data_IF_185907321957
#
_entry.id   IF_185907321957
#
_cell.length_a   1.000
_cell.length_b   1.000
_cell.length_c   1.000
_cell.angle_alpha   90.00
_cell.angle_beta   90.00
_cell.angle_gamma   90.00
#
_symmetry.space_group_name_H-M   'P 1'
#
loop_
_entity.id
_entity.type
_entity.pdbx_description
1 polymer ?
#
# COMPACT_ATOMS: atom_id res chain seq x y z
N UNK A 1 7.08 -0.38 -23.77
CA UNK A 1 5.22 0.15 -23.03
C UNK A 1 5.28 0.73 -21.98
N UNK A 2 4.22 1.54 -21.58
CA UNK A 2 4.35 2.38 -20.39
C UNK A 2 3.50 1.74 -19.45
N UNK A 3 3.02 0.59 -19.45
CA UNK A 3 2.24 -0.29 -18.96
C UNK A 3 3.08 -0.90 -17.75
N UNK A 4 3.32 -0.94 -16.72
CA UNK A 4 4.04 -1.24 -15.90
C UNK A 4 3.41 -2.95 -15.68
N UNK A 5 1.95 -2.77 -15.52
CA UNK A 5 1.63 -4.25 -15.19
C UNK A 5 1.52 -5.02 -16.13
N UNK A 6 1.47 -4.39 -17.24
CA UNK A 6 1.84 -5.33 -18.64
C UNK A 6 3.07 -6.03 -18.71
N UNK A 7 4.00 -5.55 -17.87
CA UNK A 7 5.23 -6.05 -18.58
C UNK A 7 5.57 -6.90 -17.24
N UNK A 8 5.41 -6.37 -15.78
CA UNK A 8 5.27 -7.36 -14.95
C UNK A 8 4.50 -8.53 -15.09
N UNK A 9 3.53 -9.09 -15.67
CA UNK A 9 2.22 -9.91 -15.64
C UNK A 9 2.90 -10.82 -17.08
N UNK A 10 3.16 -10.14 -18.08
CA UNK A 10 3.39 -10.94 -19.36
C UNK A 10 4.96 -11.06 -19.67
N UNK A 11 5.96 -10.31 -19.20
CA UNK A 11 7.47 -10.73 -19.53
C UNK A 11 7.97 -11.54 -18.60
N UNK A 12 9.06 -12.17 -19.21
CA UNK A 12 10.10 -13.12 -18.52
C UNK A 12 11.48 -11.60 -18.26
N UNK A 13 11.58 -11.14 -19.23
CA UNK A 13 12.53 -10.28 -19.02
C UNK A 13 11.96 -8.71 -19.60
N UNK A 14 12.98 -7.50 -19.19
CA UNK A 14 12.66 -6.23 -19.61
C UNK A 14 13.76 -5.48 -19.85
N UNK A 15 13.77 -4.64 -21.00
CA UNK A 15 14.64 -3.53 -21.14
C UNK A 15 14.52 -2.32 -20.25
N UNK A 16 15.25 -1.41 -19.57
CA UNK A 16 14.87 -0.09 -19.72
C UNK A 16 15.81 0.81 -20.45
N UNK A 17 15.32 1.42 -21.47
CA UNK A 17 15.91 2.13 -22.55
C UNK A 17 15.68 4.00 -22.28
N UNK A 18 16.69 4.21 -22.36
CA UNK A 18 16.46 6.07 -22.05
C UNK A 18 17.94 6.34 -22.92
N UNK A 19 17.26 7.43 -24.24
CA UNK A 19 17.56 8.31 -25.49
C UNK A 19 18.67 7.68 -26.33
N UNK A 20 17.66 6.05 -26.98
CA UNK A 20 17.87 5.07 -27.30
C UNK A 20 19.10 4.24 -26.87
N UNK A 21 19.76 4.13 -25.53
CA UNK A 21 20.67 3.26 -25.30
C UNK A 21 19.91 2.56 -24.40
N UNK A 22 20.56 1.00 -23.50
CA UNK A 22 20.28 0.52 -22.90
C UNK A 22 20.38 0.82 -21.41
N UNK A 23 19.73 1.22 -20.95
CA UNK A 23 19.98 1.76 -19.28
C UNK A 23 20.34 0.45 -18.00
N UNK A 24 19.44 -0.16 -18.66
CA UNK A 24 19.08 -1.70 -17.21
C UNK A 24 18.35 -2.58 -18.46
N UNK A 25 18.88 -3.91 -17.74
CA UNK A 25 18.14 -5.41 -18.63
C UNK A 25 18.07 -6.28 -17.24
N UNK A 26 17.15 -7.08 -17.50
CA UNK A 26 16.76 -8.20 -16.41
C UNK A 26 15.72 -8.40 -15.76
N UNK A 27 15.22 -8.61 -14.56
CA UNK A 27 13.60 -9.18 -14.19
C UNK A 27 12.56 -8.11 -14.15
N UNK A 28 11.81 -8.28 -14.45
CA UNK A 28 10.84 -7.15 -15.16
C UNK A 28 9.97 -6.30 -13.92
N UNK A 29 10.18 -6.72 -12.77
CA UNK A 29 9.91 -5.96 -11.53
C UNK A 29 10.86 -5.32 -10.84
N UNK A 30 11.91 -5.40 -11.36
CA UNK A 30 13.49 -4.86 -10.66
C UNK A 30 13.48 -3.80 -11.64
N UNK A 31 13.32 -3.79 -13.16
CA UNK A 31 13.76 -3.13 -14.02
C UNK A 31 11.97 -1.75 -14.35
N UNK A 32 10.91 -2.24 -14.00
CA UNK A 32 10.03 -1.33 -13.98
C UNK A 32 9.81 -0.83 -12.80
N UNK A 33 10.40 -1.25 -11.51
CA UNK A 33 10.71 -0.53 -10.15
C UNK A 33 12.16 1.52 -11.03
N UNK A 34 13.23 0.53 -11.19
CA UNK A 34 14.04 1.37 -11.71
C UNK A 34 13.57 2.55 -12.69
N UNK A 35 12.38 2.29 -13.32
CA UNK A 35 12.01 2.87 -14.54
C UNK A 35 10.69 3.93 -13.84
N UNK A 36 10.02 3.34 -13.00
CA UNK A 36 9.39 4.47 -12.04
C UNK A 36 10.09 5.25 -11.24
N UNK A 37 11.66 5.23 -10.79
CA UNK A 37 12.46 6.31 -10.13
C UNK A 37 12.61 6.94 -10.89
N UNK A 38 12.99 6.96 -11.98
CA UNK A 38 13.74 8.01 -13.05
C UNK A 38 12.82 8.81 -13.56
N UNK A 39 11.68 7.92 -13.34
CA UNK A 39 10.59 9.22 -13.78
C UNK A 39 9.79 10.06 -12.96
N UNK A 40 9.79 9.60 -11.57
CA UNK A 40 9.77 10.60 -10.40
C UNK A 40 10.56 11.31 -10.22
N UNK A 41 11.90 10.85 -10.79
CA UNK A 41 13.38 11.80 -10.30
C UNK A 41 13.00 12.68 -11.34
N UNK A 42 12.95 12.47 -12.93
CA UNK A 42 12.39 13.55 -13.83
C UNK A 42 11.29 14.14 -14.13
N UNK A 43 10.09 13.74 -13.00
CA UNK A 43 9.34 14.76 -13.19
C UNK A 43 9.26 16.10 -12.26
N UNK A 44 10.38 15.79 -10.93
CA UNK A 44 10.40 16.44 -9.64
C UNK A 44 11.16 17.66 -10.01
N UNK A 45 12.28 17.77 -11.47
CA UNK A 45 12.69 18.83 -11.93
C UNK A 45 12.64 20.17 -12.01
N UNK A 46 10.67 20.42 -12.17
CA UNK A 46 10.22 21.55 -12.27
C UNK A 46 8.91 21.83 -11.84
N UNK A 47 8.60 22.54 -10.51
CA UNK A 47 7.83 23.51 -10.63
C UNK A 47 7.13 23.86 -9.06
N UNK A 48 6.64 25.36 -8.79
CA UNK A 48 6.82 26.06 -7.07
C UNK A 48 5.19 25.67 -6.76
N UNK A 49 5.10 25.69 -5.38
CA UNK A 49 3.99 25.05 -4.80
C UNK A 49 2.63 26.58 -5.47
N UNK A 50 1.49 26.04 -5.71
CA UNK A 50 0.06 26.59 -5.82
C UNK A 50 -1.06 26.43 -4.91
N UNK A 51 -1.81 27.36 -4.65
CA UNK A 51 -2.65 28.16 -3.97
C UNK A 51 -3.39 26.90 -3.32
N UNK A 52 -3.68 27.74 -2.20
CA UNK A 52 -4.74 26.60 -0.90
C UNK A 52 -6.43 26.85 -1.58
N UNK A 53 -7.13 25.83 -1.15
CA UNK A 53 -8.30 25.93 -1.12
C UNK A 53 -8.99 25.66 -0.22
N UNK A 54 -10.35 25.94 0.35
CA UNK A 54 -11.32 26.42 1.41
C UNK A 54 -11.39 24.90 2.38
N UNK A 55 -11.90 25.06 3.45
CA UNK A 55 -12.34 24.26 4.73
C UNK A 55 -13.26 23.10 4.31
N UNK A 56 -12.80 21.86 4.77
CA UNK A 56 -13.58 20.66 5.09
C UNK A 56 -13.21 19.73 6.46
N UNK A 57 -13.59 19.53 6.72
CA UNK A 57 -13.73 18.60 8.36
C UNK A 57 -12.43 17.68 8.61
N UNK A 58 -11.57 17.40 9.27
CA UNK A 58 -10.37 17.14 9.78
C UNK A 58 -11.06 15.72 9.75
N UNK A 59 -10.07 14.79 8.88
CA UNK A 59 -9.85 12.86 8.99
C UNK A 59 -11.44 12.80 8.51
N UNK A 60 -11.74 11.97 7.31
CA UNK A 60 -12.80 11.00 6.80
C UNK A 60 -12.79 9.72 7.90
N UNK A 61 -13.57 9.66 9.05
CA UNK A 61 -13.65 8.44 9.72
C UNK A 61 -14.95 8.56 9.89
N UNK A 62 -15.46 7.75 8.79
CA UNK A 62 -16.85 6.93 8.74
C UNK A 62 -16.36 6.32 10.88
N UNK A 63 -17.69 6.66 10.81
CA UNK A 63 -17.83 5.75 11.99
C UNK A 63 -18.12 4.46 11.58
N UNK A 64 -17.52 2.74 12.41
CA UNK A 64 -18.07 1.85 12.33
C UNK A 64 -19.31 1.69 12.44
N UNK A 65 -20.39 2.13 11.34
CA UNK A 65 -21.71 1.35 11.67
C UNK A 65 -21.15 -0.53 12.29
N UNK A 66 -21.73 -0.57 13.60
CA UNK A 66 -21.38 -1.85 14.15
C UNK A 66 -21.73 -3.32 13.54
N UNK A 67 -21.49 -3.59 12.69
CA UNK A 67 -21.94 -4.61 12.02
C UNK A 67 -20.23 -5.65 12.26
N UNK A 68 -20.10 -5.85 13.05
CA UNK A 68 -18.70 -6.61 13.03
C UNK A 68 -18.60 -7.95 11.75
N UNK A 69 -18.49 -7.48 10.74
CA UNK A 69 -18.74 -8.10 9.44
C UNK A 69 -17.32 -9.18 9.10
N UNK A 70 -17.91 -10.32 9.61
CA UNK A 70 -17.13 -11.90 9.25
C UNK A 70 -17.24 -12.14 8.30
N UNK A 71 -16.82 -12.94 7.57
CA UNK A 71 -16.79 -14.16 6.18
C UNK A 71 -18.06 -14.82 7.27
N UNK A 72 -19.05 -15.60 6.32
CA UNK A 72 -20.15 -16.08 6.74
C UNK A 72 -19.24 -17.85 7.33
N UNK A 73 -18.23 -17.87 6.54
CA UNK A 73 -17.52 -19.41 6.40
C UNK A 73 -16.19 -19.21 7.69
N UNK A 74 -16.33 -18.19 8.28
CA UNK A 74 -14.86 -17.55 8.52
C UNK A 74 -14.42 -18.83 10.02
N UNK A 75 -15.77 -19.15 10.63
CA UNK A 75 -15.42 -19.99 11.66
C UNK A 75 -15.38 -21.56 11.34
N UNK A 76 -15.77 -21.79 10.35
CA UNK A 76 -15.49 -23.44 9.36
C UNK A 76 -14.15 -23.15 9.13
N UNK A 77 -13.89 -22.08 7.92
CA UNK A 77 -12.16 -21.55 7.53
C UNK A 77 -11.28 -22.05 8.81
N UNK A 78 -11.35 -21.49 9.66
CA UNK A 78 -10.37 -21.75 10.79
C UNK A 78 -10.29 -23.25 11.62
N UNK A 79 -11.32 -23.62 11.58
CA UNK A 79 -11.09 -24.54 12.51
C UNK A 79 -10.81 -26.16 11.07
N UNK A 80 -10.52 -25.50 9.83
CA UNK A 80 -10.23 -26.73 8.81
C UNK A 80 -8.86 -26.76 8.02
N UNK A 81 -8.74 -27.78 7.73
CA UNK A 81 -7.28 -27.30 6.82
C UNK A 81 -7.53 -26.33 5.71
N UNK A 82 -8.04 -25.87 5.32
CA UNK A 82 -8.91 -24.58 4.55
C UNK A 82 -8.75 -22.99 5.10
N UNK A 83 -7.80 -22.91 6.12
CA UNK A 83 -7.50 -22.31 6.72
C UNK A 83 -6.31 -21.20 6.24
N UNK A 84 -6.62 -20.13 6.16
CA UNK A 84 -5.55 -18.81 5.34
C UNK A 84 -4.36 -18.66 6.54
N UNK A 85 -3.68 -18.68 6.28
CA UNK A 85 -2.47 -18.00 7.26
C UNK A 85 -1.22 -17.41 6.35
N UNK A 86 -1.87 -15.91 6.86
CA UNK A 86 -0.83 -14.22 6.32
C UNK A 86 -0.12 -14.33 7.63
N UNK A 87 1.60 -14.68 6.98
CA UNK A 87 2.71 -14.61 8.11
C UNK A 87 2.74 -13.13 7.67
N UNK A 88 3.28 -12.19 8.59
CA UNK A 88 3.17 -10.74 8.55
C UNK A 88 4.75 -10.29 9.23
N UNK A 89 5.61 -9.87 8.11
CA UNK A 89 7.36 -9.78 8.57
C UNK A 89 7.47 -8.25 9.56
N UNK A 90 8.95 -8.33 10.13
CA UNK A 90 9.01 -6.88 9.89
C UNK A 90 9.49 -6.03 9.39
N UNK A 91 8.99 -4.53 9.36
CA UNK A 91 9.70 -3.75 8.52
C UNK A 91 11.32 -3.84 7.95
N UNK A 92 11.28 -3.58 7.11
CA UNK A 92 12.86 -3.91 6.57
C UNK A 92 13.04 -2.28 6.00
N UNK A 93 14.05 -1.54 7.65
CA UNK A 93 14.44 -0.44 7.01
C UNK A 93 15.96 -0.28 6.25
N UNK A 94 16.48 -1.78 5.63
CA UNK A 94 17.06 -0.94 4.47
C UNK A 94 16.56 -1.28 3.24
N UNK A 95 15.25 -1.97 2.43
CA UNK A 95 14.47 -2.63 1.71
C UNK A 95 14.87 -0.93 1.10
N UNK A 96 14.91 -1.21 -0.80
CA UNK A 96 15.56 -0.38 -1.29
C UNK A 96 14.42 0.95 -1.67
N UNK A 97 14.52 1.97 -1.15
CA UNK A 97 14.05 3.40 -1.24
C UNK A 97 14.64 4.27 -1.98
N UNK A 98 13.68 4.96 -2.67
CA UNK A 98 14.60 6.31 -3.56
C UNK A 98 13.43 7.62 -2.89
N UNK A 99 14.06 9.14 -3.38
CA UNK A 99 13.52 10.51 -3.41
C UNK A 99 14.03 11.24 -3.06
N UNK A 100 13.76 12.29 -2.88
CA UNK A 100 14.14 13.69 -2.71
C UNK A 100 14.84 13.80 -1.06
N UNK A 101 14.40 13.00 -0.40
CA UNK A 101 14.95 12.87 1.24
C UNK A 101 14.15 13.93 2.14
N UNK A 102 13.48 14.84 1.86
CA UNK A 102 12.64 15.96 2.26
C UNK A 102 12.00 15.30 3.81
N UNK A 103 11.93 13.60 3.71
CA UNK A 103 11.20 13.09 4.69
C UNK A 103 11.72 11.79 4.67
N UNK A 104 11.62 11.01 6.02
CA UNK A 104 12.05 9.16 5.56
C UNK A 104 11.09 8.90 6.63
N UNK A 105 10.65 7.37 6.25
CA UNK A 105 9.87 6.65 6.74
C UNK A 105 10.78 5.71 7.75
N UNK A 106 10.12 5.86 9.28
CA UNK A 106 10.88 5.28 10.24
C UNK A 106 10.82 3.72 10.53
N UNK A 107 9.20 3.69 10.63
CA UNK A 107 8.63 2.03 10.65
C UNK A 107 6.93 2.45 10.11
N UNK A 108 7.04 0.97 9.64
CA UNK A 108 5.74 0.15 8.88
C UNK A 108 5.44 -0.71 10.07
N UNK A 109 3.85 -0.88 10.52
CA UNK A 109 3.59 -1.73 11.32
C UNK A 109 2.06 -2.13 10.83
N UNK A 110 1.53 -3.26 10.76
CA UNK A 110 0.56 -3.52 10.74
C UNK A 110 -0.30 -4.11 11.98
N UNK A 111 -1.50 -3.76 12.51
CA UNK A 111 -1.78 -3.79 13.82
C UNK A 111 -3.36 -4.58 13.78
N UNK A 112 -3.52 -5.28 15.25
CA UNK A 112 -4.90 -5.87 15.57
C UNK A 112 -5.80 -4.21 16.03
N UNK A 113 -7.25 -4.55 16.12
CA UNK A 113 -7.95 -3.59 16.38
C UNK A 113 -7.52 -3.23 18.20
N UNK A 114 -6.62 -3.98 18.68
CA UNK A 114 -6.38 -3.63 19.98
C UNK A 114 -4.94 -2.63 20.17
N UNK A 115 -4.45 -2.62 18.14
CA UNK A 115 -3.54 -1.51 18.41
C UNK A 115 -1.91 -2.31 18.75
N UNK A 116 -2.10 -3.85 18.67
CA UNK A 116 -0.72 -4.76 18.91
C UNK A 116 -0.32 -5.18 17.24
N UNK A 117 0.89 -4.98 17.57
CA UNK A 117 1.67 -5.69 16.21
C UNK A 117 1.17 -7.31 15.52
N UNK A 118 0.55 -7.10 14.58
CA UNK A 118 0.67 -8.87 14.18
C UNK A 118 1.74 -8.98 13.24
N UNK A 119 1.60 -10.38 14.10
CA UNK A 119 3.09 -11.09 12.61
C UNK A 119 2.56 -12.60 12.28
N UNK A 120 0.70 -12.53 12.06
CA UNK A 120 0.45 -13.17 11.43
C UNK A 120 -1.33 -12.70 11.45
N UNK A 121 -2.18 -12.98 10.42
CA UNK A 121 -3.54 -12.65 9.78
C UNK A 121 -4.14 -13.67 9.08
N UNK A 122 -5.30 -13.53 8.88
CA UNK A 122 -5.80 -15.00 8.41
C UNK A 122 -6.70 -14.04 7.21
N UNK A 123 -6.81 -13.02 7.16
CA UNK A 123 -7.61 -12.19 6.43
C UNK A 123 -9.21 -11.87 6.37
N UNK A 124 -9.72 -10.97 6.27
CA UNK A 124 -11.35 -10.70 6.85
C UNK A 124 -10.85 -9.82 8.19
N UNK A 125 -10.17 -9.96 8.84
CA UNK A 125 -10.34 -8.63 10.19
C UNK A 125 -10.12 -7.57 9.67
N UNK A 126 -10.30 -6.68 10.46
CA UNK A 126 -9.52 -5.57 10.65
C UNK A 126 -8.16 -5.23 11.25
N UNK A 127 -7.93 -4.13 10.55
CA UNK A 127 -6.06 -4.01 10.47
C UNK A 127 -5.91 -2.74 10.30
N UNK A 128 -5.18 -2.11 10.88
CA UNK A 128 -4.42 -0.49 10.59
C UNK A 128 -3.00 -1.20 10.12
N UNK A 129 -2.88 -0.69 8.71
CA UNK A 129 -1.59 -0.38 8.30
C UNK A 129 -0.95 1.15 8.97
N UNK A 130 -0.07 1.11 9.79
CA UNK A 130 0.72 2.40 10.68
C UNK A 130 1.93 2.61 10.21
N UNK A 131 2.48 3.93 9.69
CA UNK A 131 3.25 4.35 8.74
C UNK A 131 4.04 5.37 9.62
N UNK A 132 4.96 5.36 10.37
CA UNK A 132 5.35 6.13 11.00
C UNK A 132 6.72 7.08 10.45
N UNK A 133 6.87 8.36 10.13
CA UNK A 133 7.56 9.24 9.28
C UNK A 133 8.20 10.15 10.26
N UNK A 134 9.61 10.28 9.75
CA UNK A 134 9.90 11.57 9.91
C UNK A 134 10.22 13.32 8.92
N UNK A 135 9.88 14.00 9.28
CA UNK A 135 10.51 15.43 8.29
C UNK A 135 11.76 15.63 8.44
N UNK A 136 12.45 15.85 7.51
CA UNK A 136 13.99 16.42 7.63
C UNK A 136 13.95 17.69 6.96
N UNK A 137 13.12 18.27 7.05
CA UNK A 137 12.40 19.66 6.33
C UNK A 137 10.92 20.01 6.65
N UNK A 138 10.97 21.35 6.74
CA UNK A 138 9.28 21.83 7.07
C UNK A 138 8.50 20.83 5.40
N UNK A 139 7.22 20.43 6.14
CA UNK A 139 6.71 19.98 4.80
C UNK A 139 5.06 20.63 4.87
N UNK A 140 4.73 21.36 3.77
CA UNK A 140 4.04 21.80 3.34
C UNK A 140 2.60 20.88 2.69
N UNK A 141 1.65 20.40 3.31
CA UNK A 141 0.22 19.03 2.37
C UNK A 141 1.18 18.02 2.51
N UNK A 142 2.26 17.15 3.31
CA UNK A 142 2.60 15.94 3.63
C UNK A 142 1.60 14.83 3.03
N UNK A 143 1.63 13.76 1.82
CA UNK A 143 0.57 13.03 1.49
C UNK A 143 1.56 11.89 1.67
N UNK A 144 0.89 10.81 2.46
CA UNK A 144 1.23 9.09 3.02
C UNK A 144 0.33 8.23 2.43
N UNK A 145 1.40 7.25 1.91
CA UNK A 145 0.46 6.38 0.95
C UNK A 145 1.05 5.10 1.09
N UNK A 146 0.23 3.86 0.45
CA UNK A 146 0.54 2.53 0.11
C UNK A 146 0.03 1.78 -1.08
N UNK A 147 0.88 0.93 -1.52
CA UNK A 147 0.37 0.23 -2.42
C UNK A 147 0.89 -1.38 -1.58
N UNK A 148 -0.58 -2.47 -1.45
CA UNK A 148 -0.21 -4.05 -1.61
C UNK A 148 0.05 -4.27 -3.08
N UNK A 149 1.62 -5.10 -2.93
CA UNK A 149 1.42 -5.68 -4.17
C UNK A 149 1.78 -7.19 -3.93
N UNK A 150 1.88 -7.78 -4.90
CA UNK A 150 2.24 -9.45 -5.33
C UNK A 150 3.56 -9.22 -5.71
N UNK A 151 4.14 -10.58 -6.36
CA UNK A 151 5.50 -11.33 -5.96
C UNK A 151 5.87 -10.29 -7.54
N UNK A 152 4.97 -10.49 -8.58
CA UNK A 152 5.04 -9.73 -9.67
C UNK A 152 5.72 -8.33 -9.44
N UNK A 153 4.78 -7.70 -8.33
CA UNK A 153 4.93 -5.94 -8.49
C UNK A 153 3.33 -5.70 -9.17
N UNK A 154 2.61 -6.47 -9.02
CA UNK A 154 1.03 -6.12 -9.31
C UNK A 154 0.63 -5.29 -8.52
N UNK A 155 -0.07 -4.22 -8.26
CA UNK A 155 -0.60 -3.48 -7.22
C UNK A 155 -2.15 -3.97 -7.09
N UNK A 156 -2.46 -4.95 -5.84
CA UNK A 156 -3.76 -5.47 -5.51
C UNK A 156 -4.53 -3.95 -5.16
N UNK A 157 -3.94 -3.31 -4.12
CA UNK A 157 -5.02 -1.91 -4.27
C UNK A 157 -4.04 -1.02 -3.50
N UNK A 158 -4.18 -0.05 -2.71
CA UNK A 158 -3.35 1.01 -2.29
C UNK A 158 -4.25 2.54 -1.84
N UNK A 159 -3.47 2.99 -1.20
CA UNK A 159 -4.07 4.46 -0.85
C UNK A 159 -3.30 5.34 -0.20
N UNK A 160 -3.93 6.70 0.10
CA UNK A 160 -2.96 8.14 0.59
C UNK A 160 -3.90 8.65 1.52
N UNK A 161 -3.39 9.77 2.36
CA UNK A 161 -3.77 10.32 2.98
C UNK A 161 -4.14 11.84 2.30
N UNK A 162 -4.14 12.06 0.73
CA UNK A 162 -3.93 13.04 -0.02
C UNK A 162 -5.70 13.82 0.41
N UNK A 163 -6.97 12.56 -0.05
CA UNK A 163 -8.06 13.20 -0.20
C UNK A 163 -8.85 13.56 0.94
N UNK A 164 -8.12 12.96 2.45
CA UNK A 164 -8.44 13.07 3.75
C UNK A 164 -7.96 14.26 4.36
N UNK A 165 -6.76 15.26 3.82
CA UNK A 165 -6.00 16.48 4.19
C UNK A 165 -6.16 17.25 2.84
N UNK A 166 -6.76 17.05 2.16
CA UNK A 166 -6.74 18.33 0.68
C UNK A 166 -7.23 19.52 1.13
N UNK A 167 -8.49 19.79 2.15
CA UNK A 167 -8.83 20.84 2.08
C UNK A 167 -8.72 21.87 3.83
N UNK A 168 -7.77 20.71 4.25
CA UNK A 168 -6.86 21.14 5.71
C UNK A 168 -5.66 20.73 5.74
N UNK A 169 -4.33 20.87 5.05
CA UNK A 169 -3.19 20.65 4.52
C UNK A 169 -2.66 20.68 6.18
N UNK A 170 -1.71 19.54 6.27
CA UNK A 170 -0.98 19.43 7.88
C UNK A 170 0.26 20.11 7.18
N UNK A 171 0.49 21.02 8.53
CA UNK A 171 2.51 21.33 8.21
C UNK A 171 3.24 20.86 9.41
N UNK A 172 3.96 20.12 8.86
CA UNK A 172 4.93 19.22 9.75
C UNK A 172 6.22 19.90 9.61
N UNK A 173 6.82 20.47 11.21
CA UNK A 173 8.10 21.17 11.36
C UNK A 173 9.48 20.48 10.87
N UNK A 174 10.25 20.55 10.33
CA UNK A 174 11.50 20.11 10.79
C UNK A 174 12.04 19.23 11.56
N UNK A 175 12.44 17.72 11.19
CA UNK A 175 12.86 16.97 12.53
C UNK A 175 11.32 15.94 13.37
N UNK A 176 10.13 17.01 13.25
CA UNK A 176 9.07 16.79 13.68
C UNK A 176 9.06 15.17 13.41
N UNK A 177 8.28 14.52 14.22
CA UNK A 177 7.38 12.86 13.73
C UNK A 177 6.34 13.04 13.43
N UNK A 178 5.85 12.68 12.30
CA UNK A 178 4.09 12.25 11.92
C UNK A 178 4.02 10.61 11.53
N UNK A 179 2.27 10.33 11.56
CA UNK A 179 2.27 9.19 10.85
C UNK A 179 1.05 8.64 10.33
N UNK A 180 1.03 8.33 9.27
CA UNK A 180 -0.39 8.13 8.84
C UNK A 180 -0.77 6.26 9.24
N UNK A 181 -1.89 6.20 9.51
CA UNK A 181 -2.94 5.33 9.97
C UNK A 181 -4.03 4.80 8.85
N UNK A 182 -3.83 3.55 8.25
CA UNK A 182 -4.72 3.26 7.51
C UNK A 182 -5.55 1.99 8.19
N UNK A 183 -6.88 2.04 8.41
CA UNK A 183 -7.86 1.27 8.90
C UNK A 183 -8.26 0.06 7.96
N UNK A 184 -8.64 -0.75 7.58
CA UNK A 184 -9.47 -1.23 6.66
C UNK A 184 -9.32 -2.87 7.11
N UNK A 185 -10.58 -3.64 6.00
CA UNK A 185 -10.62 -5.00 6.34
C UNK A 185 -9.54 -6.11 5.17
N UNK A 186 -8.75 -6.42 6.17
CA UNK A 186 -7.86 -7.27 4.94
C UNK A 186 -7.82 -8.40 4.76
N UNK A 187 -8.11 -8.08 2.89
CA UNK A 187 -8.55 -9.42 2.22
C UNK A 187 -7.96 -10.83 1.99
N UNK A 188 -8.56 -12.05 1.60
CA UNK A 188 -8.18 -12.91 1.59
C UNK A 188 -6.92 -13.04 0.64
N UNK A 189 -5.60 -13.41 0.82
CA UNK A 189 -4.84 -13.21 -0.52
C UNK A 189 -4.76 -15.08 -0.68
N UNK A 190 -4.60 -14.62 -1.57
CA UNK A 190 -4.10 -16.23 -2.31
C UNK A 190 -2.77 -17.14 -1.94
N UNK A 191 -2.45 -18.17 -2.33
CA UNK A 191 -0.99 -18.21 -1.64
C UNK A 191 -0.30 -17.50 -2.27
N UNK A 192 0.55 -17.13 -1.55
CA UNK A 192 1.99 -16.27 -2.52
C UNK A 192 2.82 -15.57 -1.54
N UNK A 193 3.45 -14.43 -2.19
CA UNK A 193 4.46 -13.50 -1.03
C UNK A 193 4.06 -12.12 -1.59
N UNK A 194 3.62 -11.17 -1.02
CA UNK A 194 3.12 -9.67 -1.09
C UNK A 194 3.93 -8.52 -0.34
N UNK A 195 3.98 -7.81 -1.11
CA UNK A 195 5.11 -6.23 -0.02
C UNK A 195 4.03 -5.32 0.10
N UNK A 196 4.02 -4.49 0.97
CA UNK A 196 3.84 -2.91 1.30
C UNK A 196 4.51 -2.38 0.52
N UNK A 197 4.56 -1.68 -0.47
CA UNK A 197 5.52 -0.02 -0.97
C UNK A 197 4.59 1.14 -0.60
N UNK A 198 5.75 1.60 0.12
CA UNK A 198 4.97 3.00 1.42
C UNK A 198 5.70 4.44 0.26
N UNK A 199 4.74 5.60 0.41
CA UNK A 199 5.59 6.31 -0.50
C UNK A 199 5.35 7.78 0.98
N UNK A 200 6.14 8.80 0.98
CA UNK A 200 5.80 9.95 1.52
C UNK A 200 6.03 11.15 0.48
N UNK A 201 5.19 11.92 0.15
CA UNK A 201 5.47 13.03 -0.55
C UNK A 201 4.98 13.90 -0.17
N UNK A 202 5.00 15.07 -1.12
CA UNK A 202 4.26 16.99 -0.59
C UNK A 202 3.79 16.94 -1.63
N UNK A 203 2.83 17.71 -1.56
CA UNK A 203 1.83 18.92 -2.70
C UNK A 203 0.50 18.35 -2.96
N UNK A 204 0.23 17.78 -4.08
CA UNK A 204 -1.15 17.65 -4.67
C UNK A 204 -1.19 15.85 -4.95
N UNK A 205 -1.94 14.91 -5.59
CA UNK A 205 -2.06 13.91 -6.03
C UNK A 205 -1.76 13.84 -7.55
N UNK A 206 -2.02 15.36 -8.35
CA UNK A 206 -1.05 15.25 -9.47
C UNK A 206 -0.03 16.05 -9.69
N UNK A 207 0.54 16.96 -8.50
CA UNK A 207 1.86 17.44 -8.51
C UNK A 207 2.05 17.49 -7.52
N UNK A 208 3.14 16.28 -6.96
CA UNK A 208 3.74 16.42 -5.94
C UNK A 208 5.65 15.49 -6.09
N UNK A 209 6.02 16.18 -5.04
CA UNK A 209 7.81 15.56 -4.88
C UNK A 209 7.44 14.67 -3.70
N UNK A 210 8.49 13.56 -4.75
CA UNK A 210 8.64 12.29 -4.28
C UNK A 210 9.25 12.62 -3.04
N UNK A 211 9.34 11.97 -1.24
CA UNK A 211 10.37 12.65 -0.35
C UNK A 211 11.04 10.90 -0.03
N UNK A 212 9.90 10.17 -0.19
CA UNK A 212 10.94 8.96 0.13
C UNK A 212 9.78 7.72 -0.26
N UNK A 213 10.31 6.88 -1.01
CA UNK A 213 9.05 5.59 -1.45
C UNK A 213 9.88 4.44 -1.65
N UNK A 214 9.35 3.51 -0.71
CA UNK A 214 10.37 1.99 -0.60
C UNK A 214 9.57 1.30 -0.72
N UNK A 215 9.97 0.33 -1.74
CA UNK A 215 9.57 -0.90 -2.45
C UNK A 215 10.11 -2.09 -0.96
N UNK A 216 8.69 -2.95 -1.18
CA UNK A 216 9.08 -4.04 0.06
C UNK A 216 8.87 -4.08 1.06
N UNK A 217 8.72 -2.28 2.04
CA UNK A 217 9.01 -2.48 3.10
C UNK A 217 8.09 -3.04 4.23
N UNK A 218 7.14 -3.87 3.80
CA UNK A 218 6.60 -4.79 4.84
C UNK A 218 6.12 -6.06 3.93
N UNK A 219 7.09 -6.95 3.91
CA UNK A 219 6.63 -8.13 3.40
C UNK A 219 5.60 -9.01 4.31
N UNK A 220 4.39 -9.64 3.34
CA UNK A 220 3.72 -10.73 3.81
C UNK A 220 3.70 -12.22 2.87
N UNK A 221 3.51 -13.15 3.50
CA UNK A 221 3.40 -14.46 3.28
C UNK A 221 2.42 -14.96 3.32
N UNK A 222 1.18 -15.21 2.64
CA UNK A 222 0.19 -16.31 2.70
C UNK A 222 0.25 -17.90 2.12
N UNK A 223 0.06 -18.60 3.29
CA UNK A 223 0.43 -20.01 3.05
C UNK A 223 -1.28 -20.59 2.62
N UNK A 224 -1.11 -21.20 1.99
CA UNK A 224 -2.99 -21.75 1.50
C UNK A 224 -4.07 -20.96 2.02
N UNK A 225 -4.80 -20.94 0.24
CA UNK A 225 -6.12 -20.06 0.27
C UNK A 225 -6.85 -21.24 -0.21
N UNK A 226 -7.96 -21.50 -0.28
CA UNK A 226 -8.64 -22.10 -0.80
C UNK A 226 -10.28 -21.16 -0.67
N UNK A 227 -9.92 -20.12 -0.19
CA UNK A 227 -11.12 -19.48 -0.01
C UNK A 227 -10.84 -18.25 -1.11
N UNK A 228 -10.00 -18.23 -1.90
CA UNK A 228 -9.79 -17.14 -2.88
C UNK A 228 -9.68 -17.72 -3.77
N UNK A 229 -10.53 -17.95 -5.05
CA UNK A 229 -10.42 -18.17 -6.59
C UNK A 229 -10.01 -16.98 -7.28
N UNK A 230 -9.10 -16.11 -6.87
CA UNK A 230 -8.85 -14.59 -8.11
C UNK A 230 -7.02 -14.06 -7.39
N UNK A 231 -7.16 -13.50 -7.71
CA UNK A 231 -5.91 -12.31 -7.07
C UNK A 231 -6.10 -11.88 -5.75
N UNK A 232 -7.51 -11.86 -5.17
CA UNK A 232 -7.86 -11.71 -3.80
C UNK A 232 -9.53 -12.04 -3.53
N UNK A 233 -9.46 -12.69 -2.16
CA UNK A 233 -10.72 -12.80 -1.81
C UNK A 233 -11.20 -11.82 -0.96
N UNK A 234 -12.87 -11.39 -1.44
CA UNK A 234 -13.05 -10.80 -0.18
C UNK A 234 -13.95 -11.61 0.48
N UNK A 235 -14.17 -11.06 2.37
CA UNK A 235 -14.95 -11.99 2.92
C UNK A 235 -16.32 -11.74 2.20
N UNK A 236 -17.15 -12.81 2.76
CA UNK A 236 -18.68 -13.39 1.85
C UNK A 236 -19.62 -12.68 2.99
N UNK A 237 -20.69 -12.14 2.88
CA UNK A 237 -21.45 -11.89 4.41
C UNK A 237 -22.34 -13.15 4.36
N UNK A 238 -22.94 -13.73 3.21
CA UNK A 238 -23.96 -14.70 2.71
C UNK A 238 -23.23 -15.70 1.84
N UNK A 239 -23.37 -16.97 1.74
CA UNK A 239 -23.52 -18.04 0.40
C UNK A 239 -24.71 -18.86 1.10
N UNK A 240 -25.47 -18.89 -0.05
CA UNK A 240 -27.17 -19.46 -0.08
C UNK A 240 -27.02 -20.39 -1.32
N UNK A 241 -27.21 -21.17 -0.79
CA UNK A 241 -28.15 -22.54 -2.08
C UNK A 241 -29.27 -23.12 -1.95
N UNK A 242 -30.42 -22.64 -2.48
CA UNK A 242 -31.73 -22.81 -2.23
C UNK A 242 -32.04 -23.75 -3.80
N UNK A 243 -33.15 -24.89 -3.17
CA UNK A 243 -33.54 -25.36 -4.14
C UNK A 243 -35.32 -25.19 -4.41
N UNK A 244 -35.58 -24.76 -5.35
CA UNK A 244 -36.87 -24.31 -6.17
C UNK A 244 -37.15 -22.56 -5.85
N UNK A 245 -37.84 -22.17 -7.27
CA UNK A 245 -37.96 -20.56 -7.32
C UNK A 245 -39.19 -20.08 -6.34
N UNK A 246 -38.94 -19.87 -5.26
CA UNK A 246 -40.29 -19.20 -4.28
C UNK A 246 -40.34 -17.69 -4.97
#
# INVERSE_FOLDING_TARGET
SHDVAAINSLCTHAIFLERGRIKSAGDPKQITELYLEDIFQAAQGEKPAGAAPSAFKRGLVLRPEEEDFRDARQDFINKSTLRNDIQVFRFDPDAPAFGQGGACIERVVLMDQKKRPLCWCTGGEIVTLRIDCRARRPLNSPIVGFYLKDRLGQTLFGDNTYLSYMDQPLHVAADEPFYAAFCFRMPVLAAGDYSFAIAVAEGTQEEHIQHEWRHDALILTSVASSASAGIMGLPMRSIKLTTGMN
#
